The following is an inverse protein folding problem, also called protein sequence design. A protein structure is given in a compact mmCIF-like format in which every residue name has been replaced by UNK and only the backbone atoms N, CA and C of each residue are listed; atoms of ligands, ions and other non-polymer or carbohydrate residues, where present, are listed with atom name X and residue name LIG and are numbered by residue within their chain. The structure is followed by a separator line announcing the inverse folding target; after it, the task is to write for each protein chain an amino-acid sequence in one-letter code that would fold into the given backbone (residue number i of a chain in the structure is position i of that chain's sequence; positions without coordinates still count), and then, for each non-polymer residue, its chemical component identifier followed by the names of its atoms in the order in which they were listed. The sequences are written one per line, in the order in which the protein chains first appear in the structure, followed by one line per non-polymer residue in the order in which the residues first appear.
data_IF_956774250624
#
_entry.id   IF_956774250624
#
_cell.length_a   1.000
_cell.length_b   1.000
_cell.length_c   1.000
_cell.angle_alpha   90.00
_cell.angle_beta   90.00
_cell.angle_gamma   90.00
#
_symmetry.space_group_name_H-M   'P 1'
#
loop_
_entity.id
_entity.type
_entity.pdbx_description
1 polymer ?
#
# COMPACT_ATOMS: atom_id res chain seq x y z
N UNK A 1 5.82 46.56 7.99
CA UNK A 1 5.52 44.98 7.32
C UNK A 1 6.62 44.25 7.24
N UNK A 2 6.98 43.65 7.85
CA UNK A 2 8.53 42.65 7.81
C UNK A 2 8.40 42.05 6.90
N UNK A 3 9.53 41.17 5.96
CA UNK A 3 8.92 40.36 4.84
C UNK A 3 8.83 38.89 5.24
N UNK A 4 8.89 38.32 6.48
CA UNK A 4 9.60 36.91 7.11
C UNK A 4 8.53 36.50 7.55
N UNK A 5 6.79 37.34 7.59
CA UNK A 5 5.90 36.13 8.17
C UNK A 5 5.09 35.61 6.71
N UNK A 6 5.99 34.79 6.00
CA UNK A 6 5.26 33.68 5.54
C UNK A 6 4.48 32.88 6.30
N UNK A 7 3.14 32.81 6.02
CA UNK A 7 2.16 31.93 7.02
C UNK A 7 3.09 30.54 6.70
N UNK A 8 2.26 30.13 8.39
CA UNK A 8 3.45 28.33 8.25
C UNK A 8 2.58 27.71 7.08
N UNK A 9 2.69 26.60 6.68
CA UNK A 9 2.38 25.98 5.67
C UNK A 9 0.82 25.40 6.69
N UNK A 10 -0.31 25.45 5.81
CA UNK A 10 -1.18 24.95 6.54
C UNK A 10 -1.46 23.15 7.05
N UNK A 11 -0.82 22.84 7.42
CA UNK A 11 -0.29 22.01 7.87
C UNK A 11 -1.87 20.98 8.82
N UNK A 12 -2.87 20.26 7.60
CA UNK A 12 -3.98 20.24 8.22
C UNK A 12 -3.87 18.88 9.84
N UNK A 13 -4.90 19.07 10.85
CA UNK A 13 -4.65 18.12 11.75
C UNK A 13 -4.28 16.72 11.80
N UNK A 14 -3.55 15.54 12.38
CA UNK A 14 -3.63 14.64 11.90
C UNK A 14 -5.29 13.57 12.15
N UNK A 15 -5.51 12.85 11.29
CA UNK A 15 -6.99 12.35 11.36
C UNK A 15 -6.52 10.70 12.42
N UNK A 16 -6.20 10.69 13.58
CA UNK A 16 -6.27 9.48 14.11
C UNK A 16 -7.31 8.39 14.16
N UNK A 17 -8.34 8.33 13.50
CA UNK A 17 -9.16 7.13 13.03
C UNK A 17 -8.49 6.50 11.80
N UNK A 18 -7.83 7.49 10.81
CA UNK A 18 -7.52 6.75 9.20
C UNK A 18 -6.64 5.58 9.17
N UNK A 19 -5.62 5.64 10.02
CA UNK A 19 -4.29 5.04 10.32
C UNK A 19 -5.46 3.67 10.74
N UNK A 20 -6.33 3.68 11.62
CA UNK A 20 -6.75 2.30 12.29
C UNK A 20 -7.64 1.36 11.16
N UNK A 21 -8.33 2.46 9.87
CA UNK A 21 -8.99 2.02 8.83
C UNK A 21 -7.61 1.44 7.86
N UNK A 22 -6.79 1.97 7.89
CA UNK A 22 -5.99 1.33 6.90
C UNK A 22 -5.34 -0.08 7.41
N UNK A 23 -4.80 -0.04 9.05
CA UNK A 23 -4.56 -0.94 9.53
C UNK A 23 -5.19 -1.94 9.05
N UNK A 24 -6.84 -1.91 9.49
CA UNK A 24 -7.88 -3.10 9.22
C UNK A 24 -8.10 -3.57 7.68
N UNK A 25 -7.67 -2.58 6.70
CA UNK A 25 -7.41 -2.83 5.02
C UNK A 25 -6.18 -3.18 5.05
N UNK A 26 -5.26 -3.26 5.98
CA UNK A 26 -3.75 -4.03 5.46
C UNK A 26 -3.71 -5.94 5.84
N UNK A 27 -4.73 -5.78 7.08
CA UNK A 27 -5.02 -7.51 7.50
C UNK A 27 -5.73 -8.33 6.28
N UNK A 28 -7.00 -7.04 6.43
CA UNK A 28 -8.16 -7.86 5.25
C UNK A 28 -7.67 -8.58 4.06
N UNK A 29 -6.27 -7.60 3.38
CA UNK A 29 -6.04 -8.02 2.55
C UNK A 29 -4.27 -8.50 2.25
N UNK A 30 -4.01 -8.96 3.52
CA UNK A 30 -3.14 -9.92 3.73
C UNK A 30 -4.25 -11.27 3.85
N UNK A 31 -4.96 -11.49 4.35
CA UNK A 31 -6.16 -12.50 4.60
C UNK A 31 -6.69 -12.82 3.22
N UNK A 32 -7.44 -12.28 2.54
CA UNK A 32 -8.79 -12.39 1.46
C UNK A 32 -7.60 -13.00 0.66
N UNK A 33 -6.67 -12.67 -0.18
CA UNK A 33 -5.91 -13.25 -1.30
C UNK A 33 -4.83 -14.47 -0.90
N UNK A 34 -4.86 -14.37 0.22
CA UNK A 34 -3.93 -15.33 0.84
C UNK A 34 -5.23 -16.61 0.48
N UNK A 35 -6.81 -16.28 1.21
CA UNK A 35 -7.16 -17.95 1.13
C UNK A 35 -7.36 -17.86 -0.71
N UNK A 36 -7.88 -16.95 -1.28
CA UNK A 36 -7.81 -17.13 -2.99
C UNK A 36 -6.41 -17.69 -3.03
N UNK A 37 -5.49 -17.73 -3.02
CA UNK A 37 -4.39 -18.29 -3.24
C UNK A 37 -3.96 -19.84 -2.61
N UNK A 38 -4.06 -19.68 -1.28
CA UNK A 38 -3.98 -21.36 -1.52
C UNK A 38 -5.35 -22.42 -1.54
N UNK A 39 -6.19 -21.84 -2.19
CA UNK A 39 -7.23 -22.33 -2.74
C UNK A 39 -6.70 -22.97 -4.08
N UNK A 40 -6.34 -21.31 -4.70
CA UNK A 40 -5.40 -21.83 -6.27
C UNK A 40 -4.16 -23.15 -5.79
N UNK A 41 -3.46 -23.00 -4.81
CA UNK A 41 -2.52 -24.26 -4.92
C UNK A 41 -3.14 -25.40 -4.69
N UNK A 42 -3.70 -25.53 -3.81
CA UNK A 42 -4.57 -27.18 -3.20
C UNK A 42 -5.43 -27.52 -5.11
N UNK A 43 -6.17 -26.39 -5.78
CA UNK A 43 -6.94 -26.54 -7.19
C UNK A 43 -5.46 -26.95 -8.18
N UNK A 44 -4.44 -26.95 -7.84
CA UNK A 44 -2.90 -26.83 -9.29
C UNK A 44 -2.09 -27.50 -8.60
N UNK A 45 -2.15 -28.90 -7.20
CA UNK A 45 -1.25 -29.67 -7.12
C UNK A 45 -0.18 -29.15 -5.82
N UNK A 46 -0.85 -28.36 -5.25
CA UNK A 46 -0.04 -28.15 -3.91
C UNK A 46 0.98 -27.06 -4.30
N UNK A 47 1.53 -26.68 -4.80
CA UNK A 47 1.99 -25.44 -5.56
C UNK A 47 1.53 -24.51 -6.34
N UNK A 48 2.41 -23.03 -6.14
CA UNK A 48 2.31 -21.95 -6.45
C UNK A 48 2.49 -21.97 -8.35
N UNK A 49 1.75 -22.23 -8.92
CA UNK A 49 2.11 -21.89 -10.71
C UNK A 49 1.80 -20.99 -10.68
N UNK A 50 3.08 -19.95 -11.13
CA UNK A 50 2.96 -18.94 -11.75
C UNK A 50 2.10 -18.62 -13.04
N UNK A 51 2.44 -19.44 -13.88
CA UNK A 51 2.23 -19.07 -15.44
C UNK A 51 0.86 -19.35 -15.87
N UNK A 52 0.23 -20.35 -14.98
CA UNK A 52 -0.98 -20.75 -14.92
C UNK A 52 -1.40 -19.80 -13.98
N UNK A 53 -0.93 -19.13 -13.04
CA UNK A 53 -1.93 -18.19 -12.91
C UNK A 53 -2.34 -16.99 -13.65
N UNK A 54 -0.82 -16.61 -13.84
CA UNK A 54 -1.20 -15.57 -15.15
C UNK A 54 -2.16 -15.71 -16.23
N UNK A 55 -2.26 -17.27 -16.65
CA UNK A 55 -3.00 -17.66 -17.62
C UNK A 55 -4.74 -17.40 -17.06
N UNK A 56 -4.92 -17.44 -16.11
CA UNK A 56 -6.54 -17.68 -15.36
C UNK A 56 -6.32 -15.94 -15.14
N UNK A 57 -5.95 -15.09 -14.59
CA UNK A 57 -6.16 -13.43 -14.75
C UNK A 57 -6.11 -12.90 -15.55
N UNK A 58 -5.98 -14.11 -16.95
CA UNK A 58 -6.26 -13.21 -18.49
C UNK A 58 -7.45 -14.10 -19.11
N UNK A 59 -8.07 -15.60 -18.24
CA UNK A 59 -8.71 -16.25 -19.00
C UNK A 59 -10.27 -15.44 -19.87
N UNK A 60 -10.67 -14.59 -19.56
CA UNK A 60 -12.21 -14.17 -20.28
C UNK A 60 -11.52 -11.85 -19.79
N UNK A 61 -12.03 -11.49 -20.78
CA UNK A 61 -12.75 -9.91 -20.43
C UNK A 61 -12.12 -10.01 -19.26
N UNK A 62 -13.38 -9.75 -18.58
CA UNK A 62 -13.40 -9.08 -17.10
C UNK A 62 -12.43 -9.37 -15.97
N UNK A 63 -11.86 -10.69 -15.62
CA UNK A 63 -10.62 -11.20 -15.72
C UNK A 63 -8.91 -10.34 -15.88
N UNK A 64 -9.08 -9.96 -17.09
CA UNK A 64 -8.36 -9.47 -18.06
C UNK A 64 -8.34 -7.80 -17.97
N UNK A 65 -9.67 -7.09 -17.82
CA UNK A 65 -9.63 -6.08 -17.58
C UNK A 65 -9.10 -5.99 -15.88
N UNK A 66 -9.64 -6.23 -14.53
CA UNK A 66 -9.21 -6.39 -13.37
C UNK A 66 -7.49 -6.58 -12.92
N UNK A 67 -7.40 -7.69 -13.84
CA UNK A 67 -5.88 -7.45 -13.65
C UNK A 67 -4.94 -6.57 -14.15
N UNK A 68 -5.40 -5.92 -15.43
CA UNK A 68 -4.95 -4.41 -15.86
C UNK A 68 -5.15 -2.99 -15.06
N UNK A 69 -6.20 -3.36 -14.06
CA UNK A 69 -6.50 -2.24 -13.82
C UNK A 69 -5.36 -1.78 -12.58
N UNK A 70 -5.66 -3.38 -11.75
CA UNK A 70 -4.82 -3.66 -10.98
C UNK A 70 -3.23 -3.32 -11.26
N UNK A 71 -2.67 -3.98 -12.52
CA UNK A 71 -1.33 -3.76 -12.80
C UNK A 71 -1.28 -1.85 -12.97
N UNK A 72 -1.61 -0.89 -13.59
CA UNK A 72 -1.53 0.18 -13.40
C UNK A 72 -1.97 0.76 -12.44
N UNK A 73 -2.63 0.67 -11.66
CA UNK A 73 -2.81 1.28 -10.51
C UNK A 73 -1.68 1.02 -9.78
N UNK A 74 -1.50 -0.31 -9.65
CA UNK A 74 -0.13 -0.81 -8.13
C UNK A 74 0.87 0.01 -8.92
N UNK A 75 1.10 -0.22 -10.20
CA UNK A 75 2.66 0.77 -10.37
C UNK A 75 2.50 1.93 -10.14
N UNK A 76 1.67 2.75 -10.57
CA UNK A 76 1.07 3.97 -9.99
C UNK A 76 0.81 4.87 -8.49
N UNK A 77 0.41 3.71 -7.55
CA UNK A 77 0.63 4.02 -6.25
C UNK A 77 2.40 2.99 -5.54
N UNK A 78 2.78 2.83 -6.20
CA UNK A 78 4.07 1.61 -5.95
C UNK A 78 5.25 2.79 -6.08
N UNK A 79 4.95 3.83 -7.16
CA UNK A 79 5.68 5.41 -7.65
C UNK A 79 5.78 6.17 -6.39
N UNK A 80 4.27 6.03 -6.27
CA UNK A 80 3.70 7.30 -5.19
C UNK A 80 4.10 6.93 -3.75
N UNK A 81 4.11 5.50 -3.25
CA UNK A 81 5.08 4.92 -1.85
C UNK A 81 6.36 5.55 -2.01
N UNK A 82 7.20 4.76 -3.24
CA UNK A 82 8.83 5.35 -2.51
C UNK A 82 8.83 7.25 -2.57
N UNK A 83 7.84 7.88 -3.68
CA UNK A 83 8.33 9.21 -3.69
C UNK A 83 7.92 9.80 -1.97
N UNK A 84 6.77 9.42 -1.75
CA UNK A 84 6.03 9.71 -0.27
C UNK A 84 6.93 9.22 1.15
N UNK A 85 7.49 8.07 0.39
CA UNK A 85 8.48 7.52 1.90
C UNK A 85 9.73 8.21 1.89
N UNK A 86 10.53 8.81 0.83
CA UNK A 86 11.48 9.71 0.58
C UNK A 86 11.17 10.97 1.11
N UNK A 87 9.59 11.57 0.58
CA UNK A 87 9.85 13.31 1.41
C UNK A 87 10.17 12.92 2.60
N UNK A 88 8.66 11.83 3.29
CA UNK A 88 8.71 11.90 4.49
C UNK A 88 9.87 11.00 5.85
N UNK A 89 11.02 11.07 5.22
CA UNK A 89 12.00 10.41 5.45
C UNK A 89 12.01 8.94 6.07
N UNK A 90 10.77 8.10 5.69
CA UNK A 90 10.00 6.92 6.35
C UNK A 90 11.23 5.93 6.30
N UNK A 91 11.54 4.95 7.50
CA UNK A 91 12.39 4.12 7.42
C UNK A 91 11.57 2.82 7.31
N UNK A 92 11.67 1.82 6.70
CA UNK A 92 11.11 0.12 6.17
C UNK A 92 10.39 0.56 5.53
N UNK A 93 10.64 0.97 4.16
CA UNK A 93 10.13 1.06 2.93
C UNK A 93 10.40 0.02 2.16
N UNK A 94 11.84 -0.69 2.48
CA UNK A 94 11.66 -2.01 1.97
C UNK A 94 10.80 -3.40 2.14
N UNK A 95 10.34 -3.27 3.36
CA UNK A 95 9.64 -4.62 3.79
C UNK A 95 8.48 -4.19 3.17
N UNK A 96 7.77 -2.46 3.09
CA UNK A 96 6.00 -2.87 2.70
C UNK A 96 6.07 -2.95 0.97
N UNK A 97 7.40 -2.85 0.49
CA UNK A 97 7.76 -3.01 -0.97
C UNK A 97 7.42 -4.48 -1.41
N UNK A 98 8.39 -5.59 0.31
CA UNK A 98 8.80 -7.02 0.02
C UNK A 98 7.04 -7.44 -0.11
N UNK A 99 5.86 -6.90 0.94
CA UNK A 99 4.52 -6.77 0.99
C UNK A 99 3.56 -7.03 -0.27
N UNK A 100 3.68 -6.20 -0.51
CA UNK A 100 3.27 -5.83 -1.97
C UNK A 100 3.43 -6.63 -3.11
N UNK A 101 4.60 -7.11 -2.95
CA UNK A 101 4.95 -8.47 -4.24
C UNK A 101 4.81 -10.08 -3.21
N UNK A 102 5.04 -9.90 -2.48
CA UNK A 102 5.31 -11.23 -1.47
C UNK A 102 4.08 -11.40 -0.72
N UNK A 103 2.97 -11.27 -0.34
CA UNK A 103 1.73 -10.85 0.36
C UNK A 103 0.43 -10.65 -0.83
N UNK A 104 0.45 -9.55 -0.88
CA UNK A 104 -0.38 -9.05 -1.79
C UNK A 104 0.00 -7.32 -1.59
N UNK A 105 -0.35 -6.81 -3.34
CA UNK A 105 -0.53 -5.62 -2.85
C UNK A 105 -1.51 -4.79 -2.02
N UNK A 106 -2.73 -5.55 -2.20
CA UNK A 106 -4.05 -5.37 -1.14
C UNK A 106 -3.84 -5.00 0.25
N UNK A 107 -2.42 -5.82 0.71
CA UNK A 107 -2.30 -5.55 1.61
C UNK A 107 -0.79 -4.43 2.41
N UNK A 108 0.39 -4.74 0.96
CA UNK A 108 1.05 -3.76 1.41
C UNK A 108 0.52 -1.92 1.04
N UNK A 109 0.22 -1.87 0.45
CA UNK A 109 -0.53 -0.47 0.23
C UNK A 109 -1.10 -0.05 1.36
N UNK A 110 -2.28 -0.34 2.11
CA UNK A 110 -2.67 0.08 2.89
C UNK A 110 -1.62 0.11 4.45
N UNK A 111 -0.64 -1.19 4.80
CA UNK A 111 0.42 -0.71 5.11
C UNK A 111 1.26 0.10 5.38
N UNK A 112 1.74 0.84 4.07
CA UNK A 112 2.13 1.69 3.70
C UNK A 112 1.70 3.27 4.46
N UNK A 113 0.34 2.99 3.78
CA UNK A 113 -0.67 4.27 4.53
C UNK A 113 -0.88 4.56 5.78
N UNK A 114 -0.67 3.18 6.77
CA UNK A 114 -0.69 3.09 8.23
C UNK A 114 0.37 3.74 8.38
N UNK A 115 1.34 3.56 8.07
CA UNK A 115 3.30 3.58 8.46
C UNK A 115 3.04 5.35 7.96
N UNK A 116 2.54 5.86 7.11
CA UNK A 116 2.20 7.28 6.07
C UNK A 116 1.49 8.08 7.73
N UNK A 117 0.54 7.56 8.19
CA UNK A 117 -0.69 8.63 9.46
C UNK A 117 0.56 8.86 10.36
N UNK A 118 1.15 7.47 10.99
CA UNK A 118 2.06 7.46 12.38
C UNK A 118 2.92 8.34 12.17
N UNK A 119 3.72 8.61 10.63
CA UNK A 119 4.77 9.77 10.60
C UNK A 119 4.45 10.80 10.61
N UNK A 120 3.52 11.00 10.14
CA UNK A 120 3.09 12.10 9.99
C UNK A 120 2.10 12.95 11.48
N UNK A 121 1.64 12.03 12.48
CA UNK A 121 1.79 12.29 14.00
C UNK A 121 2.56 12.39 14.24
N UNK A 122 4.22 11.92 14.23
CA UNK A 122 5.18 11.83 14.69
C UNK A 122 5.75 13.81 14.17
N UNK A 123 5.82 14.35 13.02
CA UNK A 123 6.10 15.19 12.79
C UNK A 123 5.59 16.56 13.20
N UNK A 124 4.35 15.90 13.33
CA UNK A 124 3.34 16.88 14.12
C UNK A 124 3.45 17.28 15.63
N UNK A 125 3.94 16.52 15.98
CA UNK A 125 4.14 16.06 17.46
C UNK A 125 5.78 16.71 17.77
N UNK A 126 6.51 16.91 17.04
CA UNK A 126 7.75 17.65 16.89
C UNK A 126 8.14 19.09 16.26
N UNK A 127 7.32 19.87 16.78
CA UNK A 127 7.72 21.04 16.28
C UNK A 127 9.19 21.51 16.47
N UNK A 128 10.16 21.81 15.54
CA UNK A 128 11.55 22.49 15.13
C UNK A 128 11.41 23.44 16.45
N UNK A 129 12.56 22.24 17.21
CA UNK A 129 13.56 23.06 18.10
C UNK A 129 14.98 23.98 17.82
#
# INVERSE_FOLDING_TARGET
MSPTDSPAPNVQPPTPWLRWVYLALAIAGAVLPWLANLDYMQETGGNFDVAQFIQLANANPAAASLSRDLAIGATAVLIWIVQEARRLQMRGLPWVLLICVTVAFASGAPLFLYLRERRLEELARSPAS
#
